data_IF_733768071882
#
_entry.id   IF_733768071882
#
_cell.length_a   1.000
_cell.length_b   1.000
_cell.length_c   1.000
_cell.angle_alpha   90.00
_cell.angle_beta   90.00
_cell.angle_gamma   90.00
#
_symmetry.space_group_name_H-M   'P 1'
#
loop_
_entity.id
_entity.type
_entity.pdbx_description
1 polymer ?
#
# COMPACT_ATOMS: atom_id res chain seq x y z
N UNK A 1 6.80 -21.25 13.46
CA UNK A 1 5.75 -20.40 12.84
C UNK A 1 5.99 -18.75 11.95
N UNK A 2 6.29 -19.86 10.59
CA UNK A 2 6.69 -18.12 10.12
C UNK A 2 6.09 -16.79 10.20
N UNK A 3 6.66 -15.44 10.32
CA UNK A 3 5.87 -14.37 10.79
C UNK A 3 5.52 -13.87 9.41
N UNK A 4 3.79 -13.37 9.35
CA UNK A 4 3.66 -12.74 8.63
C UNK A 4 3.33 -11.52 8.37
N UNK A 5 4.05 -10.77 7.57
CA UNK A 5 4.40 -9.35 7.45
C UNK A 5 4.16 -8.92 5.86
N UNK A 6 3.38 -7.80 6.26
CA UNK A 6 2.46 -6.92 5.40
C UNK A 6 3.15 -5.62 4.67
N UNK A 7 3.54 -5.75 3.53
CA UNK A 7 4.30 -4.70 2.61
C UNK A 7 3.52 -4.07 1.97
N UNK A 8 3.35 -3.05 2.09
CA UNK A 8 2.24 -1.88 1.53
C UNK A 8 2.86 -0.54 1.03
N UNK A 9 2.93 -0.51 -0.60
CA UNK A 9 2.78 0.63 -1.27
C UNK A 9 4.16 0.43 -2.39
N UNK A 10 5.47 0.80 -2.50
CA UNK A 10 6.21 0.24 -3.86
C UNK A 10 6.08 0.32 -4.85
N UNK A 11 4.79 0.25 -5.16
CA UNK A 11 3.87 1.01 -6.60
C UNK A 11 3.76 2.48 -7.36
N UNK A 12 3.89 2.50 -8.42
CA UNK A 12 3.32 3.88 -9.34
C UNK A 12 2.64 3.60 -10.48
N UNK A 13 2.05 4.75 -11.25
CA UNK A 13 1.99 4.30 -12.53
C UNK A 13 2.13 6.04 -12.92
N UNK A 14 3.36 5.76 -13.69
CA UNK A 14 3.89 7.11 -14.19
C UNK A 14 2.68 7.52 -15.69
N UNK A 15 2.36 8.33 -15.75
CA UNK A 15 1.92 9.04 -17.25
C UNK A 15 3.07 10.24 -18.03
N UNK A 16 3.14 10.00 -18.97
CA UNK A 16 4.25 11.54 -19.80
C UNK A 16 3.79 11.78 -20.73
N UNK A 17 3.61 13.12 -21.39
CA UNK A 17 3.54 13.76 -22.50
C UNK A 17 4.83 13.92 -23.18
N UNK A 18 4.42 13.28 -24.50
CA UNK A 18 5.60 13.28 -25.13
C UNK A 18 5.44 14.82 -26.19
N UNK A 19 6.10 15.50 -26.84
CA UNK A 19 5.72 16.58 -27.88
C UNK A 19 7.35 16.61 -28.64
N UNK A 20 6.70 16.16 -29.94
CA UNK A 20 7.58 16.13 -31.16
C UNK A 20 7.09 17.15 -32.35
N UNK A 21 7.73 18.21 -32.44
CA UNK A 21 7.06 19.55 -33.14
C UNK A 21 5.51 19.55 -33.00
N UNK A 22 5.13 19.03 -33.82
CA UNK A 22 3.26 19.39 -34.19
C UNK A 22 2.82 18.17 -32.93
N UNK A 23 3.69 17.03 -33.19
CA UNK A 23 2.03 16.13 -32.73
C UNK A 23 2.53 16.22 -30.68
N UNK A 24 2.03 15.07 -30.21
CA UNK A 24 1.66 14.93 -28.68
C UNK A 24 0.82 13.26 -29.17
N UNK A 25 1.67 12.83 -27.69
CA UNK A 25 1.42 11.51 -27.29
C UNK A 25 1.71 11.06 -26.10
N UNK A 26 1.15 10.33 -25.45
CA UNK A 26 0.60 9.71 -23.97
C UNK A 26 1.25 8.47 -23.86
N UNK A 27 2.34 8.29 -22.93
CA UNK A 27 2.65 6.81 -22.23
C UNK A 27 2.32 6.85 -20.89
N UNK A 28 1.82 5.46 -20.64
CA UNK A 28 1.45 5.28 -19.26
C UNK A 28 2.08 4.02 -19.20
N UNK A 29 2.71 3.79 -17.91
CA UNK A 29 4.02 2.47 -17.45
C UNK A 29 3.92 2.29 -15.71
N UNK A 30 3.56 1.38 -15.23
CA UNK A 30 3.65 1.10 -14.31
C UNK A 30 4.81 0.11 -13.84
N UNK A 31 4.97 0.37 -12.35
CA UNK A 31 6.47 0.09 -11.62
C UNK A 31 6.02 -0.63 -10.26
N UNK A 32 7.17 -1.13 -10.12
CA UNK A 32 7.33 -1.82 -8.53
C UNK A 32 8.31 -1.23 -8.08
N UNK A 33 8.57 -1.02 -7.14
CA UNK A 33 10.30 -1.41 -6.22
C UNK A 33 10.58 -2.28 -5.50
N UNK A 34 9.31 -3.45 -5.38
CA UNK A 34 9.49 -4.25 -3.97
C UNK A 34 10.07 -5.40 -4.46
N UNK A 35 10.27 -5.72 -5.65
CA UNK A 35 10.87 -6.96 -6.56
C UNK A 35 12.21 -7.04 -5.70
N UNK A 36 12.95 -6.36 -5.70
CA UNK A 36 14.65 -7.05 -5.20
C UNK A 36 14.23 -7.14 -3.80
N UNK A 37 13.57 -6.27 -2.84
CA UNK A 37 12.95 -6.57 -1.58
C UNK A 37 12.40 -8.13 -1.04
N UNK A 38 11.46 -8.34 -1.99
CA UNK A 38 10.59 -9.76 -1.90
C UNK A 38 11.62 -10.97 -2.22
N UNK A 39 12.61 -10.71 -3.06
CA UNK A 39 13.57 -11.44 -3.69
C UNK A 39 14.37 -12.17 -2.45
N UNK A 40 14.79 -11.16 -1.38
CA UNK A 40 16.20 -11.01 -1.16
C UNK A 40 15.49 -11.49 0.43
N UNK A 41 14.18 -11.72 0.49
CA UNK A 41 13.64 -12.08 1.87
C UNK A 41 12.59 -13.28 1.58
N UNK A 42 12.61 -14.08 0.18
CA UNK A 42 12.28 -15.25 0.03
C UNK A 42 12.15 -16.92 0.38
N UNK A 43 13.10 -16.90 1.03
CA UNK A 43 13.73 -17.75 1.88
C UNK A 43 14.45 -17.54 3.46
N UNK A 44 13.65 -16.15 3.63
CA UNK A 44 13.44 -15.79 5.18
C UNK A 44 12.33 -16.43 6.25
N UNK A 45 13.04 -16.61 7.60
CA UNK A 45 11.36 -17.09 8.19
C UNK A 45 10.48 -16.36 8.09
N UNK A 46 9.86 -14.92 7.13
CA UNK A 46 9.28 -14.20 6.88
C UNK A 46 7.97 -14.41 5.64
N UNK A 47 6.93 -14.82 6.30
CA UNK A 47 5.58 -14.93 4.88
C UNK A 47 5.47 -13.41 4.40
N UNK A 48 5.92 -12.86 3.74
CA UNK A 48 5.69 -11.63 3.02
C UNK A 48 4.37 -11.71 2.32
N UNK A 49 3.54 -10.96 2.12
CA UNK A 49 2.48 -10.42 1.36
C UNK A 49 2.41 -8.92 1.02
N UNK A 50 2.69 -8.98 -0.69
CA UNK A 50 2.76 -7.37 -1.04
C UNK A 50 1.41 -6.96 -1.49
N UNK A 51 0.67 -6.10 -0.81
CA UNK A 51 -0.04 -4.80 -1.27
C UNK A 51 0.11 -3.80 -2.22
N UNK A 52 0.33 -3.38 -3.50
CA UNK A 52 0.40 -2.80 -4.20
C UNK A 52 -0.13 -1.04 -3.90
N UNK A 53 0.28 -0.09 -4.27
CA UNK A 53 -0.54 1.34 -3.63
C UNK A 53 -2.06 1.63 -3.67
N UNK A 54 -1.81 1.10 -4.98
CA UNK A 54 -3.47 1.86 -6.04
C UNK A 54 -4.51 0.53 -4.97
N UNK A 55 -3.88 -1.10 -4.60
CA UNK A 55 -4.90 -1.95 -3.83
C UNK A 55 -4.97 -1.48 -2.52
N UNK A 56 -4.31 -0.45 -1.84
CA UNK A 56 -4.30 -0.30 -0.60
C UNK A 56 -5.36 0.93 -0.48
N UNK A 57 -5.60 1.33 -1.46
CA UNK A 57 -7.00 2.17 -1.42
C UNK A 57 -8.25 1.77 -1.43
N UNK A 58 -8.58 0.13 -0.96
CA UNK A 58 -9.33 -0.35 -1.10
C UNK A 58 -8.94 -1.51 -0.20
N UNK A 59 -8.08 -2.84 -0.15
CA UNK A 59 -7.89 -3.88 0.36
C UNK A 59 -7.21 -3.62 1.62
N UNK A 60 -6.35 -2.13 2.38
CA UNK A 60 -5.92 -2.21 3.41
C UNK A 60 -6.85 -2.67 4.19
N UNK A 61 -6.81 -3.20 5.53
CA UNK A 61 -7.96 -3.31 6.83
C UNK A 61 -8.00 -2.16 7.02
N UNK A 62 -9.75 -2.48 7.65
CA UNK A 62 -10.57 -1.33 7.74
C UNK A 62 -10.66 -1.21 9.23
N UNK A 63 -10.25 -2.49 10.21
CA UNK A 63 -10.52 -2.88 11.23
C UNK A 63 -9.03 -2.89 12.63
N UNK A 64 -9.18 -2.70 13.35
CA UNK A 64 -7.92 -3.11 14.57
C UNK A 64 -7.90 -4.55 14.25
N UNK A 65 -8.48 -5.53 14.09
CA UNK A 65 -8.45 -6.87 14.54
C UNK A 65 -7.96 -7.76 13.00
N UNK A 66 -8.41 -6.99 12.14
CA UNK A 66 -7.55 -7.37 10.91
C UNK A 66 -6.53 -7.07 10.51
N UNK A 67 -5.36 -5.72 11.57
CA UNK A 67 -3.93 -5.19 11.27
C UNK A 67 -3.59 -6.55 12.30
N UNK A 68 -4.21 -6.83 13.84
CA UNK A 68 -3.14 -7.73 14.43
C UNK A 68 -3.42 -8.82 13.84
N UNK A 69 -3.66 -9.69 12.34
CA UNK A 69 -3.67 -11.12 12.22
C UNK A 69 -2.08 -10.84 11.24
N UNK A 70 -1.45 -9.65 11.01
CA UNK A 70 0.16 -9.49 10.79
C UNK A 70 0.74 -8.87 11.91
N UNK A 71 1.86 -9.90 11.73
CA UNK A 71 3.31 -9.77 12.91
C UNK A 71 4.29 -8.67 12.48
N UNK A 72 4.07 -7.97 11.36
CA UNK A 72 4.30 -6.67 11.17
C UNK A 72 3.72 -5.71 9.46
N UNK A 73 3.49 -4.28 9.75
CA UNK A 73 3.17 -3.81 8.61
C UNK A 73 4.55 -2.91 8.41
N UNK A 74 4.57 -3.17 7.00
CA UNK A 74 5.68 -2.30 6.33
C UNK A 74 5.22 -1.38 5.39
N UNK A 75 5.35 0.38 5.73
CA UNK A 75 4.39 1.01 4.82
C UNK A 75 5.96 1.82 4.32
N UNK A 76 5.82 2.28 2.67
CA UNK A 76 6.97 2.47 1.53
C UNK A 76 6.81 2.76 0.60
N UNK A 77 7.26 3.97 0.47
CA UNK A 77 6.79 4.94 -0.95
C UNK A 77 5.24 4.96 -1.04
N UNK A 78 4.44 5.01 0.00
CA UNK A 78 3.14 5.56 -0.23
C UNK A 78 2.67 6.69 1.01
N UNK A 79 2.00 7.61 0.43
CA UNK A 79 1.29 8.44 1.04
C UNK A 79 0.06 8.20 1.91
N UNK A 80 0.23 9.04 3.05
CA UNK A 80 -1.54 9.24 3.84
C UNK A 80 -2.58 9.14 3.27
N UNK A 81 -2.63 9.88 2.06
CA UNK A 81 -4.24 10.09 1.37
C UNK A 81 -4.20 8.93 0.73
N UNK A 82 -3.65 7.98 0.44
CA UNK A 82 -4.08 6.41 0.09
C UNK A 82 -4.83 5.96 1.32
N UNK A 83 -4.36 5.84 2.32
CA UNK A 83 -4.96 5.14 3.47
C UNK A 83 -6.11 6.21 3.88
N UNK A 84 -5.98 7.35 4.04
CA UNK A 84 -7.42 8.02 4.46
C UNK A 84 -8.37 8.24 3.22
N UNK A 85 -8.07 8.13 2.36
CA UNK A 85 -9.34 8.27 1.54
C UNK A 85 -9.66 7.55 0.60
N UNK A 86 -10.34 6.78 1.43
CA UNK A 86 -11.06 5.45 0.61
C UNK A 86 -12.08 5.42 -0.30
N UNK A 87 -12.29 5.25 -1.42
CA UNK A 87 -13.01 5.14 -2.61
C UNK A 87 -14.19 5.33 -2.11
N UNK A 88 -15.30 4.83 -1.20
CA UNK A 88 -16.45 5.35 -0.19
C UNK A 88 -16.20 6.85 0.28
N UNK A 89 -14.83 7.48 0.65
CA UNK A 89 -15.49 8.39 1.68
C UNK A 89 -14.93 9.84 0.47
N UNK A 90 -13.74 9.46 -0.52
CA UNK A 90 -13.58 10.50 -1.57
C UNK A 90 -14.57 10.81 -2.68
N UNK A 91 -14.80 9.11 -3.28
CA UNK A 91 -15.99 8.99 -4.15
C UNK A 91 -17.65 9.49 -4.06
N UNK A 92 -18.11 9.01 -2.89
CA UNK A 92 -19.60 8.56 -2.65
C UNK A 92 -19.82 9.09 -1.15
N UNK A 93 -19.06 9.97 -0.17
CA UNK A 93 -19.03 10.95 0.57
C UNK A 93 -19.25 10.28 2.03
N UNK A 94 -19.20 8.48 2.10
CA UNK A 94 -19.46 8.14 2.93
C UNK A 94 -18.54 7.56 4.00
N UNK A 95 -18.55 7.91 5.37
CA UNK A 95 -17.50 7.54 6.82
C UNK A 95 -17.18 6.29 6.11
N UNK A 96 -15.51 6.03 6.38
CA UNK A 96 -14.85 5.09 6.34
C UNK A 96 -13.99 5.09 7.87
N UNK A 97 -13.41 3.70 8.11
CA UNK A 97 -12.66 4.14 9.46
C UNK A 97 -11.02 4.30 8.73
N UNK A 98 -10.43 5.47 9.95
CA UNK A 98 -9.14 6.22 10.05
C UNK A 98 -8.31 4.97 10.12
N UNK A 99 -7.86 4.85 8.80
CA UNK A 99 -6.93 3.65 9.31
C UNK A 99 -5.58 4.24 9.44
N UNK A 100 -5.31 5.35 9.65
CA UNK A 100 -3.58 5.75 10.47
C UNK A 100 -4.07 5.70 12.04
N UNK A 101 -5.71 5.96 12.48
CA UNK A 101 -5.98 5.91 13.87
C UNK A 101 -6.06 4.26 14.27
N UNK A 102 -6.16 3.40 13.08
CA UNK A 102 -6.26 2.07 14.07
C UNK A 102 -4.78 1.82 13.20
N UNK A 103 -3.88 1.83 12.56
CA UNK A 103 -2.16 1.43 12.71
C UNK A 103 -1.40 2.30 14.45
N UNK A 104 -2.00 3.24 14.65
CA UNK A 104 -1.86 4.16 16.13
C UNK A 104 -1.91 2.85 16.92
N UNK A 105 -3.27 2.30 17.16
CA UNK A 105 -3.73 1.33 17.94
C UNK A 105 -3.04 0.32 17.51
N UNK A 106 -2.74 -0.60 16.83
CA UNK A 106 -2.10 -1.67 16.34
C UNK A 106 -0.80 -1.48 17.02
N UNK A 107 -0.30 -0.55 16.60
CA UNK A 107 1.25 -0.20 17.27
C UNK A 107 1.24 -0.09 18.49
N UNK A 108 0.59 0.33 19.19
CA UNK A 108 0.38 0.68 20.87
C UNK A 108 0.13 -0.70 21.19
N UNK A 109 -0.89 -1.85 20.42
CA UNK A 109 -1.14 -3.01 20.97
C UNK A 109 -0.08 -4.30 20.91
N UNK A 110 1.07 -3.82 20.52
CA UNK A 110 2.48 -4.40 20.23
C UNK A 110 2.98 -4.81 19.20
N UNK A 111 2.08 -4.65 17.79
CA UNK A 111 2.18 -4.63 16.49
C UNK A 111 3.55 -3.88 16.14
N UNK A 112 3.96 -4.36 14.86
CA UNK A 112 5.74 -3.75 14.19
C UNK A 112 5.12 -2.65 13.29
#
# INVERSE_FOLDING_TARGET
MQKKILLVGESWTSTSTHVKGFDQFATATWHTGATDFLAALAESPYAITYMPAHAAATDFPLTLEALQEWDAIILSDIGANTLLLHPDTWLKSRRTANRLTLLHDYVAAGGR
#
